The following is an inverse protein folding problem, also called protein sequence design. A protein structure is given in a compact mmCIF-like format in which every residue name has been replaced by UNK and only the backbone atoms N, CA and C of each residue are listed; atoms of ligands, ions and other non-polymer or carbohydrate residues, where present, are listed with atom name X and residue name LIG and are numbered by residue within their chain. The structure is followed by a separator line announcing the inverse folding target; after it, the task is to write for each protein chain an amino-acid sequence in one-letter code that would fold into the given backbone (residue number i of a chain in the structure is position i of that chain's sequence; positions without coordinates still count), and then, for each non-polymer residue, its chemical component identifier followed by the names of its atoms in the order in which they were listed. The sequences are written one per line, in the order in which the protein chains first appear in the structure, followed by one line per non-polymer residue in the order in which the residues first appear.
data_IF_671409610377
#
_entry.id   IF_671409610377
#
_cell.length_a   1.000
_cell.length_b   1.000
_cell.length_c   1.000
_cell.angle_alpha   90.00
_cell.angle_beta   90.00
_cell.angle_gamma   90.00
#
_symmetry.space_group_name_H-M   'P 1'
#
loop_
_entity.id
_entity.type
_entity.pdbx_description
1 polymer ?
#
# COMPACT_ATOMS: atom_id res chain seq x y z
N UNK A 1 20.77 9.52 9.70
CA UNK A 1 20.72 8.04 9.54
C UNK A 1 19.19 7.96 9.18
N UNK A 2 18.71 7.22 7.82
CA UNK A 2 17.22 7.01 7.88
C UNK A 2 17.17 5.34 8.36
N UNK A 3 16.31 5.09 8.68
CA UNK A 3 15.44 4.29 9.52
C UNK A 3 14.20 4.05 9.07
N UNK A 4 14.38 2.51 8.38
CA UNK A 4 12.79 1.84 8.25
C UNK A 4 12.69 0.43 8.80
N UNK A 5 11.34 0.13 9.33
CA UNK A 5 11.27 -0.69 10.51
C UNK A 5 9.98 -1.06 8.95
N UNK A 6 10.05 -2.74 8.25
CA UNK A 6 9.43 -3.59 7.88
C UNK A 6 8.78 -4.73 9.21
N UNK A 7 7.49 -4.49 9.56
CA UNK A 7 6.67 -5.19 10.57
C UNK A 7 6.20 -6.73 9.35
N UNK A 8 6.40 -7.91 9.88
CA UNK A 8 5.76 -9.17 8.80
C UNK A 8 6.80 -9.55 7.70
N UNK A 9 8.14 -10.59 8.08
CA UNK A 9 9.09 -10.88 6.89
C UNK A 9 8.51 -12.19 6.32
N UNK A 10 6.92 -11.76 5.56
CA UNK A 10 6.30 -12.44 4.65
C UNK A 10 7.18 -12.19 3.42
N UNK A 11 6.39 -12.74 2.04
CA UNK A 11 6.37 -12.25 0.96
C UNK A 11 6.77 -10.97 1.03
N UNK A 12 5.33 -10.17 1.09
CA UNK A 12 5.77 -8.65 0.86
C UNK A 12 6.64 -8.30 1.20
N UNK A 13 6.50 -8.37 2.92
CA UNK A 13 7.89 -7.87 3.51
C UNK A 13 9.24 -7.76 3.50
N UNK A 14 9.31 -8.76 3.02
CA UNK A 14 11.06 -9.04 2.25
C UNK A 14 11.03 -8.95 1.28
N UNK A 15 10.33 -8.31 0.17
CA UNK A 15 10.23 -7.57 -1.11
C UNK A 15 10.53 -6.33 -0.55
N UNK A 16 10.01 -5.81 0.03
CA UNK A 16 9.67 -4.13 0.27
C UNK A 16 11.47 -3.56 1.03
N UNK A 17 11.31 -4.57 1.84
CA UNK A 17 12.82 -4.72 2.69
C UNK A 17 14.46 -4.82 1.53
N UNK A 18 13.46 -5.64 0.73
CA UNK A 18 14.89 -5.85 -0.75
C UNK A 18 14.82 -4.85 -1.48
N UNK A 19 13.67 -4.35 -2.06
CA UNK A 19 13.61 -3.04 -2.36
C UNK A 19 14.27 -1.73 -2.13
N UNK A 20 13.92 -1.60 -1.27
CA UNK A 20 14.64 -0.56 0.01
C UNK A 20 16.11 -0.31 0.13
N UNK A 21 16.28 -1.73 0.12
CA UNK A 21 18.20 -2.12 0.49
C UNK A 21 18.62 -2.15 -0.96
N UNK A 22 18.35 -2.43 -2.16
CA UNK A 22 18.68 -2.55 -3.27
C UNK A 22 18.91 -0.95 -3.59
N UNK A 23 17.87 -0.18 -3.74
CA UNK A 23 17.74 1.01 -4.22
C UNK A 23 18.36 2.15 -3.11
N UNK A 24 18.99 1.64 -2.36
CA UNK A 24 19.85 2.17 -1.12
C UNK A 24 18.84 3.73 -0.84
N UNK A 25 17.60 2.80 -0.85
CA UNK A 25 16.37 4.08 0.02
C UNK A 25 16.72 4.15 1.60
N UNK A 26 17.02 3.97 2.19
CA UNK A 26 17.51 3.82 3.80
C UNK A 26 18.82 3.69 4.03
N UNK A 27 19.23 4.46 5.10
CA UNK A 27 20.61 3.82 5.73
C UNK A 27 20.37 2.27 6.47
N UNK A 28 19.53 1.91 7.00
CA UNK A 28 18.90 0.89 7.68
C UNK A 28 17.68 0.30 8.29
N UNK A 29 17.72 -0.76 7.66
CA UNK A 29 16.45 -1.51 7.43
C UNK A 29 16.47 -3.13 8.81
N UNK A 30 15.20 -2.74 9.39
CA UNK A 30 14.86 -3.72 10.56
C UNK A 30 13.83 -4.72 10.04
N UNK A 31 13.96 -5.97 10.02
CA UNK A 31 12.85 -6.92 9.73
C UNK A 31 12.34 -7.31 10.92
N UNK A 32 10.77 -7.42 10.91
CA UNK A 32 10.32 -8.00 12.44
C UNK A 32 9.48 -8.67 11.93
N UNK A 33 9.61 -10.13 12.39
CA UNK A 33 8.45 -11.00 12.77
C UNK A 33 7.98 -11.90 14.03
N UNK A 34 6.95 -12.42 13.80
CA UNK A 34 6.43 -13.09 14.97
C UNK A 34 7.28 -14.50 15.09
N UNK A 35 7.38 -14.96 13.54
CA UNK A 35 7.89 -16.47 13.70
C UNK A 35 9.21 -16.41 13.82
N UNK A 36 9.71 -17.22 14.76
CA UNK A 36 11.36 -17.77 14.75
C UNK A 36 12.48 -17.44 13.75
N UNK A 37 13.32 -16.87 13.53
CA UNK A 37 14.32 -17.11 12.48
C UNK A 37 14.07 -16.68 11.61
N UNK A 38 12.70 -15.86 10.74
CA UNK A 38 12.54 -16.24 9.78
C UNK A 38 12.59 -14.63 8.88
N UNK A 39 12.68 -13.70 9.75
CA UNK A 39 13.16 -12.12 9.75
C UNK A 39 15.12 -12.27 9.58
N UNK A 40 15.12 -13.14 10.45
CA UNK A 40 16.69 -13.25 10.73
C UNK A 40 17.40 -13.90 9.61
N UNK A 41 16.82 -14.79 9.31
CA UNK A 41 17.22 -15.33 7.64
C UNK A 41 17.36 -14.78 6.77
N UNK A 42 16.08 -14.18 6.39
CA UNK A 42 16.05 -13.26 4.99
C UNK A 42 17.07 -12.12 5.08
N UNK A 43 17.00 -11.05 6.39
CA UNK A 43 17.87 -10.37 6.26
C UNK A 43 19.55 -10.92 6.47
N UNK A 44 19.72 -12.09 6.35
CA UNK A 44 20.92 -12.49 6.13
C UNK A 44 21.18 -12.78 4.92
N UNK A 45 20.38 -13.17 4.15
CA UNK A 45 20.26 -13.26 2.69
C UNK A 45 20.17 -12.23 1.72
N UNK A 46 19.98 -11.16 2.06
CA UNK A 46 19.50 -10.07 1.64
C UNK A 46 20.96 -9.23 1.73
N UNK A 47 21.74 -9.57 2.67
CA UNK A 47 22.60 -8.88 3.05
C UNK A 47 24.19 -9.91 2.62
N UNK A 48 23.78 -10.76 1.97
CA UNK A 48 24.92 -12.08 0.86
C UNK A 48 24.59 -11.50 -0.22
N UNK A 49 23.09 -10.56 -0.95
CA UNK A 49 23.08 -10.22 -1.60
C UNK A 49 23.75 -9.03 -1.98
N UNK A 50 23.32 -8.03 -0.65
CA UNK A 50 24.08 -6.92 -1.06
C UNK A 50 25.56 -7.23 -1.43
N UNK A 51 26.40 -7.75 -1.08
CA UNK A 51 27.88 -7.81 -1.71
C UNK A 51 27.97 -8.15 -3.22
N UNK A 52 27.06 -8.67 -3.68
CA UNK A 52 26.76 -8.88 -5.01
C UNK A 52 26.14 -7.79 -6.06
N UNK A 53 25.39 -7.18 -5.56
CA UNK A 53 24.65 -6.02 -6.13
C UNK A 53 25.33 -4.66 -6.04
N UNK A 54 26.47 -4.61 -4.63
CA UNK A 54 26.90 -3.30 -4.35
C UNK A 54 25.95 -2.33 -3.76
N UNK A 55 25.17 -2.22 -3.08
CA UNK A 55 24.43 -1.78 -2.31
C UNK A 55 24.81 -1.65 -0.60
N UNK A 56 24.89 -0.46 0.05
CA UNK A 56 25.33 -0.55 1.19
C UNK A 56 24.41 -0.41 2.55
N UNK A 57 23.20 -0.46 2.39
CA UNK A 57 22.05 -0.28 2.97
C UNK A 57 22.17 -1.83 3.89
N UNK A 58 22.39 -1.28 5.20
CA UNK A 58 22.27 -2.76 6.06
C UNK A 58 20.87 -3.18 6.73
N UNK A 59 20.67 -4.55 6.76
CA UNK A 59 19.45 -5.23 6.89
C UNK A 59 19.43 -6.32 7.73
N UNK A 60 18.49 -5.57 9.46
CA UNK A 60 18.80 -6.68 10.49
C UNK A 60 17.29 -7.14 10.44
N UNK A 61 17.07 -8.59 10.87
CA UNK A 61 15.74 -9.27 11.41
C UNK A 61 15.84 -9.56 12.73
N UNK A 62 15.05 -9.68 13.61
CA UNK A 62 14.28 -9.89 14.93
C UNK A 62 13.18 -10.76 14.92
N UNK A 63 13.15 -11.11 15.97
CA UNK A 63 11.78 -11.98 16.49
C UNK A 63 11.33 -11.21 17.23
N UNK A 64 10.24 -10.75 17.32
CA UNK A 64 9.38 -10.10 18.21
C UNK A 64 9.98 -8.51 19.08
N UNK A 65 11.28 -8.73 18.69
CA UNK A 65 12.00 -7.31 19.58
C UNK A 65 11.97 -5.75 19.14
N UNK A 66 10.68 -5.77 19.21
CA UNK A 66 10.67 -3.90 19.20
C UNK A 66 11.18 -2.91 19.21
N UNK A 67 12.06 -3.26 20.39
CA UNK A 67 13.02 -2.20 20.63
C UNK A 67 14.09 -1.66 19.80
N UNK A 68 14.60 -2.86 18.49
CA UNK A 68 15.06 -2.44 17.71
C UNK A 68 14.83 -1.66 16.45
N UNK A 69 13.39 -1.53 16.66
CA UNK A 69 12.62 -0.59 15.53
C UNK A 69 12.82 0.97 16.04
N UNK A 70 13.36 0.92 17.39
CA UNK A 70 13.95 2.52 17.74
C UNK A 70 14.34 3.61 16.67
N UNK A 71 13.45 4.75 16.60
CA UNK A 71 14.23 5.53 16.05
C UNK A 71 13.89 5.72 14.48
N UNK A 72 12.81 4.66 13.95
CA UNK A 72 12.46 4.17 12.42
C UNK A 72 11.72 6.13 12.07
N UNK A 73 12.10 6.19 11.21
CA UNK A 73 11.54 7.31 10.59
C UNK A 73 10.08 6.46 9.59
N UNK A 74 10.04 5.35 9.26
CA UNK A 74 8.71 5.17 8.95
C UNK A 74 8.30 3.80 8.78
N UNK A 75 7.62 3.24 9.27
CA UNK A 75 7.54 1.81 9.71
C UNK A 75 6.62 1.33 8.68
N UNK A 76 6.78 0.34 8.00
CA UNK A 76 5.89 -0.57 7.42
C UNK A 76 5.64 -1.60 7.65
N UNK A 77 4.06 -1.98 7.33
CA UNK A 77 3.06 -2.90 8.56
C UNK A 77 2.44 -3.97 7.24
N UNK A 78 2.92 -4.84 7.18
CA UNK A 78 2.80 -6.12 6.23
C UNK A 78 2.19 -7.01 6.79
N UNK A 79 2.26 -7.58 8.38
CA UNK A 79 1.87 -8.30 9.26
C UNK A 79 0.38 -8.71 9.17
N UNK A 80 -0.23 -9.34 9.21
CA UNK A 80 -1.36 -10.05 8.74
C UNK A 80 -1.49 -11.63 8.18
N UNK A 81 -2.65 -12.11 7.98
CA UNK A 81 -3.46 -13.45 7.92
C UNK A 81 -3.68 -13.33 6.27
N UNK A 82 -3.44 -14.49 5.65
CA UNK A 82 -4.36 -14.62 4.14
C UNK A 82 -5.52 -15.39 5.04
N UNK A 83 -6.84 -15.14 4.41
CA UNK A 83 -7.67 -15.74 4.34
C UNK A 83 -7.75 -17.49 4.15
N UNK A 84 -8.17 -18.27 5.70
CA UNK A 84 -7.95 -19.48 5.90
C UNK A 84 -9.32 -19.76 5.01
N UNK A 85 -9.31 -21.26 4.26
CA UNK A 85 -10.33 -22.06 3.92
C UNK A 85 -11.18 -21.87 5.70
N UNK A 86 -12.85 -21.51 5.66
CA UNK A 86 -13.68 -21.83 6.15
C UNK A 86 -13.84 -20.56 7.26
N UNK A 87 -12.72 -19.52 6.83
CA UNK A 87 -12.98 -18.50 7.65
C UNK A 87 -13.64 -17.64 7.03
N UNK A 88 -14.69 -16.57 7.68
CA UNK A 88 -15.79 -15.48 7.45
C UNK A 88 -14.45 -14.09 7.22
N UNK A 89 -15.38 -13.35 6.84
CA UNK A 89 -14.85 -11.89 5.96
C UNK A 89 -14.51 -10.86 7.51
N UNK A 90 -15.52 -11.23 8.33
CA UNK A 90 -15.41 -10.83 9.57
C UNK A 90 -14.82 -11.36 10.95
N UNK A 91 -14.22 -12.30 11.10
CA UNK A 91 -13.05 -12.86 11.77
C UNK A 91 -12.09 -12.66 10.91
N UNK A 92 -11.48 -12.76 9.77
CA UNK A 92 -10.68 -12.06 9.08
C UNK A 92 -10.24 -10.95 9.47
N UNK A 93 -11.12 -9.91 9.17
CA UNK A 93 -10.98 -8.75 9.69
C UNK A 93 -10.53 -7.94 11.39
N UNK A 94 -11.65 -9.10 11.98
CA UNK A 94 -10.82 -8.92 13.85
C UNK A 94 -9.53 -9.51 14.05
N UNK A 95 -8.75 -10.56 13.29
CA UNK A 95 -7.82 -10.84 13.57
C UNK A 95 -6.85 -10.00 12.99
N UNK A 96 -6.69 -9.47 11.69
CA UNK A 96 -6.14 -8.26 11.23
C UNK A 96 -6.12 -7.43 11.93
N UNK A 97 -7.20 -6.78 12.11
CA UNK A 97 -7.22 -5.48 13.08
C UNK A 97 -6.44 -5.73 14.04
N UNK A 98 -6.69 -6.61 15.22
CA UNK A 98 -5.75 -6.84 16.46
C UNK A 98 -4.25 -6.99 16.20
N UNK A 99 -3.86 -7.84 15.19
CA UNK A 99 -2.60 -7.35 14.77
C UNK A 99 -1.70 -6.18 14.29
N UNK A 100 -2.89 -5.41 13.61
CA UNK A 100 -2.37 -4.16 12.69
C UNK A 100 -1.99 -3.09 13.99
N UNK A 101 -3.52 -3.18 14.96
CA UNK A 101 -3.15 -2.35 16.29
C UNK A 101 -1.82 -2.61 17.13
N UNK A 102 -1.59 -4.00 17.17
CA UNK A 102 -0.84 -4.05 18.40
C UNK A 102 0.58 -4.30 17.82
N UNK A 103 1.23 -4.39 16.62
CA UNK A 103 1.98 -4.07 15.38
C UNK A 103 2.60 -2.22 15.46
N UNK A 104 1.44 -1.73 15.19
CA UNK A 104 1.25 -0.11 15.02
C UNK A 104 1.74 0.42 16.96
N UNK A 105 0.89 0.17 18.02
CA UNK A 105 1.13 0.43 19.00
C UNK A 105 2.68 0.49 19.82
N UNK A 106 3.25 -0.95 19.54
CA UNK A 106 4.45 -1.59 19.75
C UNK A 106 5.66 -0.82 18.83
N UNK A 107 5.28 -0.33 17.45
CA UNK A 107 6.24 0.33 17.08
C UNK A 107 6.41 1.61 17.25
N UNK A 108 5.39 2.39 17.51
CA UNK A 108 5.09 3.46 18.21
C UNK A 108 5.56 3.99 19.48
N UNK A 109 5.90 3.24 20.21
CA UNK A 109 6.43 2.71 22.17
C UNK A 109 7.93 3.05 21.61
N UNK A 110 8.66 2.86 20.48
CA UNK A 110 10.19 2.88 19.98
C UNK A 110 10.66 3.94 18.87
N UNK A 111 9.33 4.35 18.23
CA UNK A 111 9.36 4.88 17.04
C UNK A 111 8.22 6.23 16.93
N UNK A 112 8.46 6.84 17.78
CA UNK A 112 7.21 7.60 18.28
C UNK A 112 6.48 8.89 16.87
N UNK A 113 7.79 9.02 16.48
CA UNK A 113 8.19 10.02 15.20
C UNK A 113 7.46 9.06 13.86
N UNK A 114 7.52 8.30 13.97
CA UNK A 114 7.41 7.26 12.53
C UNK A 114 6.02 7.62 11.36
N UNK A 115 6.27 7.56 10.59
CA UNK A 115 5.15 7.40 9.67
C UNK A 115 4.58 5.75 9.09
N UNK A 116 3.38 5.80 9.47
CA UNK A 116 3.24 4.22 9.21
C UNK A 116 2.49 4.19 7.97
N UNK A 117 3.18 3.04 7.26
CA UNK A 117 3.05 2.59 5.56
C UNK A 117 1.85 0.97 5.90
N UNK A 118 0.73 0.90 5.54
CA UNK A 118 0.02 0.10 6.19
C UNK A 118 -0.19 -0.47 4.85
N UNK A 119 0.07 -1.73 4.62
CA UNK A 119 -0.20 -2.91 3.38
C UNK A 119 -1.01 -4.05 3.86
N UNK A 120 -1.05 -4.44 5.05
CA UNK A 120 -1.93 -5.59 5.88
C UNK A 120 -2.91 -5.16 5.09
N UNK A 121 -3.88 -6.46 4.73
CA UNK A 121 -5.61 -6.78 4.32
C UNK A 121 -6.29 -6.94 5.44
N UNK A 122 -8.07 -6.27 4.74
CA UNK A 122 -8.19 -5.12 4.18
C UNK A 122 -7.82 -3.99 4.50
N UNK A 123 -6.88 -3.11 3.51
CA UNK A 123 -5.93 -2.39 3.69
C UNK A 123 -6.40 -0.93 3.96
N UNK A 124 -7.60 -0.53 3.36
CA UNK A 124 -8.62 1.09 3.95
C UNK A 124 -8.82 0.68 4.92
N UNK A 125 -9.52 -0.22 5.68
CA UNK A 125 -10.08 -1.16 6.71
C UNK A 125 -9.16 -0.79 8.10
N UNK A 126 -7.80 -1.11 7.52
CA UNK A 126 -6.86 -1.29 8.33
C UNK A 126 -5.94 -0.22 8.93
N UNK A 127 -5.95 0.57 7.47
CA UNK A 127 -5.47 2.13 7.67
C UNK A 127 -6.34 2.78 8.50
N UNK A 128 -7.59 2.87 8.29
CA UNK A 128 -9.38 3.34 9.18
C UNK A 128 -8.70 3.03 10.45
N UNK A 129 -8.77 2.01 11.02
CA UNK A 129 -8.47 1.47 12.42
C UNK A 129 -7.39 2.11 12.74
N UNK A 130 -6.04 2.10 12.15
CA UNK A 130 -5.10 2.67 12.52
C UNK A 130 -5.29 3.85 13.22
N UNK A 131 -5.49 4.70 12.00
CA UNK A 131 -6.41 6.25 12.02
C UNK A 131 -6.99 6.43 13.50
N UNK A 132 -8.22 5.51 13.74
CA UNK A 132 -8.90 6.01 14.94
C UNK A 132 -8.30 5.48 16.22
N UNK A 133 -7.49 4.31 15.89
CA UNK A 133 -6.87 3.31 17.50
C UNK A 133 -5.79 4.21 17.59
N UNK A 134 -5.11 5.07 17.07
CA UNK A 134 -3.36 5.29 17.54
C UNK A 134 -3.36 6.65 18.20
N UNK A 135 -4.34 7.80 17.67
CA UNK A 135 -4.48 9.46 17.97
C UNK A 135 -3.32 9.95 17.38
N UNK A 136 -2.96 9.52 16.02
CA UNK A 136 -1.34 10.52 15.05
C UNK A 136 -2.16 11.24 14.08
N UNK A 137 -1.55 12.12 14.32
CA UNK A 137 -1.82 12.87 12.52
C UNK A 137 -1.93 12.09 12.26
N UNK A 138 -3.03 12.67 10.72
CA UNK A 138 -3.56 12.20 9.70
C UNK A 138 -2.43 11.81 8.80
N UNK A 139 -1.99 12.94 8.34
CA UNK A 139 -0.59 12.84 7.84
C UNK A 139 0.61 12.15 7.88
N UNK A 140 0.34 11.22 8.72
CA UNK A 140 1.66 10.39 8.89
C UNK A 140 0.90 8.52 9.30
N UNK A 141 -0.67 8.08 8.52
CA UNK A 141 -1.13 7.03 8.48
C UNK A 141 -1.58 7.36 6.74
N UNK A 142 -0.84 6.18 6.32
CA UNK A 142 -0.95 6.13 4.32
C UNK A 142 -1.48 4.42 4.12
N UNK A 143 -1.89 4.62 3.59
CA UNK A 143 -2.51 2.87 2.90
C UNK A 143 -1.80 2.94 1.41
N UNK A 144 -0.89 1.53 1.61
CA UNK A 144 -0.69 2.25 0.12
C UNK A 144 -1.35 1.84 -0.89
N UNK A 145 -2.38 1.15 -0.93
CA UNK A 145 -2.82 0.06 -1.86
C UNK A 145 -3.15 1.01 -3.46
N UNK A 146 -3.54 2.30 -3.77
CA UNK A 146 -3.57 2.67 -4.72
C UNK A 146 -2.44 2.43 -5.71
N UNK A 147 -1.20 2.70 -5.22
CA UNK A 147 0.11 2.74 -5.58
C UNK A 147 0.39 1.64 -6.75
N UNK A 148 -0.13 0.11 -5.84
CA UNK A 148 -0.40 -0.82 -6.52
C UNK A 148 -1.28 -0.94 -8.11
N UNK A 149 -2.17 -0.47 -7.01
CA UNK A 149 -3.76 -0.55 -8.26
C UNK A 149 -3.49 0.03 -9.43
N UNK A 150 -2.34 1.17 -9.48
CA UNK A 150 -2.20 1.89 -10.58
C UNK A 150 -1.21 1.57 -11.52
N UNK A 151 0.18 0.94 -11.00
CA UNK A 151 0.87 0.03 -11.25
C UNK A 151 0.34 -1.19 -11.92
N UNK A 152 -0.78 -1.56 -11.76
CA UNK A 152 -1.67 -3.06 -12.60
C UNK A 152 -2.18 -1.89 -13.74
N UNK A 153 -2.93 -1.07 -13.58
CA UNK A 153 -3.50 -0.14 -14.96
C UNK A 153 -2.37 0.11 -15.66
N UNK A 154 -1.35 0.43 -15.30
CA UNK A 154 -0.26 0.63 -16.07
C UNK A 154 0.55 -0.23 -17.29
N UNK A 155 0.63 -1.03 -16.53
CA UNK A 155 1.34 -2.50 -17.12
C UNK A 155 -0.04 -2.97 -18.26
N UNK A 156 -1.25 -2.86 -17.94
CA UNK A 156 -2.68 -3.27 -18.97
C UNK A 156 -2.24 -2.28 -20.03
N UNK A 157 -2.17 -1.18 -19.93
CA UNK A 157 -2.55 0.30 -20.64
C UNK A 157 -1.37 -0.19 -21.68
N UNK A 158 0.19 -0.29 -21.49
CA UNK A 158 1.45 -0.76 -21.88
C UNK A 158 1.53 -2.00 -22.95
N UNK A 159 0.64 -2.92 -22.73
CA UNK A 159 0.66 -4.27 -23.35
C UNK A 159 -0.68 -3.85 -23.98
N UNK A 160 -2.20 -3.17 -24.42
CA UNK A 160 -2.45 -2.53 -25.18
C UNK A 160 -1.98 -1.74 -26.14
N UNK A 161 -1.26 -0.79 -25.37
CA UNK A 161 -0.30 0.10 -26.43
C UNK A 161 1.02 -0.42 -27.08
N UNK A 162 1.41 -1.73 -26.92
CA UNK A 162 2.84 -2.19 -27.31
C UNK A 162 3.79 -0.64 -27.03
N UNK A 163 3.81 -0.80 -25.54
CA UNK A 163 5.02 0.22 -25.23
C UNK A 163 5.40 -0.21 -23.64
N UNK A 164 6.89 1.31 -23.71
CA UNK A 164 7.31 0.08 -22.34
C UNK A 164 5.93 1.41 -21.29
N UNK A 165 6.04 0.45 -20.26
CA UNK A 165 4.82 0.86 -18.78
C UNK A 165 5.52 2.01 -18.57
N UNK A 166 6.65 2.60 -18.11
CA UNK A 166 7.53 4.16 -17.62
C UNK A 166 7.09 4.89 -18.18
N UNK A 167 6.23 4.66 -19.74
CA UNK A 167 6.18 6.01 -20.09
C UNK A 167 4.29 5.95 -20.47
N UNK A 168 3.83 5.35 -19.56
CA UNK A 168 2.43 5.22 -19.64
C UNK A 168 2.12 5.75 -18.23
N UNK A 169 0.97 6.76 -17.87
CA UNK A 169 0.64 7.01 -16.57
C UNK A 169 -0.81 6.64 -16.76
N UNK A 170 -1.29 6.56 -15.31
CA UNK A 170 -2.25 6.30 -15.17
C UNK A 170 -2.39 5.84 -13.40
N UNK A 171 -3.92 6.55 -13.11
CA UNK A 171 -4.42 6.18 -12.12
C UNK A 171 -5.56 5.49 -11.00
N UNK A 172 -5.51 4.54 -10.18
CA UNK A 172 -6.91 3.95 -9.69
C UNK A 172 -6.86 4.39 -8.30
N UNK A 173 -8.05 5.00 -8.22
CA UNK A 173 -8.80 5.53 -6.82
C UNK A 173 -10.06 4.65 -6.16
N UNK A 174 -10.10 5.12 -5.15
CA UNK A 174 -11.86 4.42 -4.75
C UNK A 174 -10.70 3.62 -3.59
N UNK A 175 -11.76 2.28 -3.27
CA UNK A 175 -11.54 0.97 -2.14
C UNK A 175 -10.19 0.23 -2.73
N UNK A 176 -9.77 -0.20 -2.33
CA UNK A 176 -8.88 -1.36 -2.34
C UNK A 176 -9.31 -2.87 -2.53
N UNK A 177 -10.38 -2.91 -3.66
CA UNK A 177 -10.88 -4.46 -3.67
C UNK A 177 -11.22 -4.56 -5.01
N UNK A 178 -11.64 -5.85 -5.72
CA UNK A 178 -12.29 -6.02 -7.21
C UNK A 178 -13.18 -5.50 -7.29
N UNK A 179 -14.17 -5.10 -6.73
CA UNK A 179 -15.28 -4.01 -7.17
C UNK A 179 -15.07 -2.90 -6.49
N UNK A 180 -14.15 -2.03 -5.96
CA UNK A 180 -14.20 -1.12 -5.03
C UNK A 180 -13.03 -0.01 -5.98
N UNK A 181 -12.35 -0.31 -6.76
CA UNK A 181 -11.50 0.56 -7.26
C UNK A 181 -11.52 0.73 -8.61
N UNK A 182 -11.00 2.17 -8.87
CA UNK A 182 -11.83 2.64 -9.93
C UNK A 182 -10.21 3.58 -10.87
N UNK A 183 -9.79 2.93 -11.73
CA UNK A 183 -9.17 2.92 -12.74
C UNK A 183 -10.17 4.23 -13.46
N UNK A 184 -8.83 5.04 -13.40
CA UNK A 184 -9.84 6.38 -14.26
C UNK A 184 -8.96 6.77 -15.59
N UNK A 185 -9.90 5.84 -16.31
CA UNK A 185 -9.26 5.80 -17.93
C UNK A 185 -8.65 6.99 -18.77
N UNK A 186 -9.89 8.26 -18.57
CA UNK A 186 -9.81 9.52 -18.44
C UNK A 186 -8.56 10.09 -18.79
N UNK A 187 -8.15 9.83 -17.42
CA UNK A 187 -7.08 10.87 -16.90
C UNK A 187 -5.53 9.91 -17.69
N UNK A 188 -5.40 8.87 -18.27
CA UNK A 188 -4.68 7.63 -18.58
C UNK A 188 -4.11 8.66 -19.85
N UNK A 189 -2.32 8.61 -19.69
CA UNK A 189 -2.14 9.05 -21.49
C UNK A 189 -0.73 8.14 -21.38
N UNK A 190 0.02 8.28 -22.52
CA UNK A 190 0.77 7.57 -22.82
C UNK A 190 1.90 8.82 -23.54
N UNK A 191 2.81 9.24 -23.10
CA UNK A 191 3.81 9.98 -23.06
C UNK A 191 3.23 11.69 -22.99
N UNK A 192 1.78 11.98 -22.24
CA UNK A 192 1.08 12.96 -22.44
C UNK A 192 -0.17 12.77 -23.06
N UNK A 193 0.02 12.15 -24.02
CA UNK A 193 -1.51 11.88 -24.81
C UNK A 193 -2.26 10.99 -24.55
N UNK A 194 -3.61 11.44 -24.63
CA UNK A 194 -5.06 10.51 -23.76
C UNK A 194 -4.87 8.90 -24.63
N UNK A 195 -4.68 8.02 -23.65
CA UNK A 195 -4.38 6.72 -24.28
C UNK A 195 -5.63 6.67 -25.57
N UNK A 196 -6.98 7.14 -25.33
CA UNK A 196 -8.15 7.23 -26.44
C UNK A 196 -8.01 7.72 -27.70
N UNK A 197 -7.14 8.12 -27.73
CA UNK A 197 -6.26 8.63 -29.13
C UNK A 197 -5.68 7.10 -29.80
N UNK A 198 -5.41 6.28 -29.22
CA UNK A 198 -4.50 4.47 -29.56
C UNK A 198 -5.52 3.45 -29.29
N UNK A 199 -6.06 3.71 -28.28
CA UNK A 199 -7.27 2.63 -27.86
C UNK A 199 -8.94 2.67 -28.01
N UNK A 200 -9.36 1.55 -28.33
CA UNK A 200 -10.97 1.60 -28.61
C UNK A 200 -11.58 1.95 -27.20
N UNK A 201 -12.97 2.41 -27.04
CA UNK A 201 -13.53 2.33 -25.87
C UNK A 201 -13.51 0.97 -25.39
N UNK A 202 -13.69 -0.22 -26.15
CA UNK A 202 -14.02 -1.36 -25.81
C UNK A 202 -12.62 -1.93 -24.70
N UNK A 203 -11.63 -1.45 -25.84
CA UNK A 203 -10.48 -2.34 -25.46
C UNK A 203 -10.17 -1.51 -24.04
N UNK A 204 -10.41 -0.22 -23.58
CA UNK A 204 -9.93 0.03 -22.50
C UNK A 204 -11.15 -0.39 -21.31
N UNK A 205 -12.18 -0.59 -21.31
CA UNK A 205 -13.09 -0.71 -20.52
C UNK A 205 -12.62 -2.89 -20.72
N UNK A 206 -11.97 -3.25 -21.45
CA UNK A 206 -11.10 -4.75 -21.03
C UNK A 206 -10.23 -4.64 -20.20
N UNK A 207 -9.61 -3.45 -19.96
CA UNK A 207 -8.40 -3.02 -19.29
C UNK A 207 -8.71 -2.44 -17.94
N UNK A 208 -9.67 -2.17 -17.99
CA UNK A 208 -10.07 -1.53 -16.12
C UNK A 208 -10.75 -2.36 -15.85
N UNK A 209 -11.44 -3.20 -16.13
CA UNK A 209 -11.71 -4.96 -16.00
C UNK A 209 -10.87 -5.68 -15.09
N UNK A 210 -10.26 -5.88 -16.20
CA UNK A 210 -8.74 -6.55 -16.10
C UNK A 210 -7.31 -6.00 -14.43
N UNK A 211 -7.50 -4.47 -14.55
CA UNK A 211 -7.09 -3.71 -13.31
C UNK A 211 -7.38 -4.32 -12.61
N UNK A 212 -9.48 -4.50 -12.11
CA UNK A 212 -9.76 -4.39 -11.20
C UNK A 212 -9.96 -6.42 -10.20
N UNK A 213 -10.19 -7.49 -11.78
CA UNK A 213 -9.66 -8.24 -11.09
C UNK A 213 -8.05 -9.05 -10.64
N UNK A 214 -7.03 -7.87 -11.05
CA UNK A 214 -5.93 -8.17 -10.91
C UNK A 214 -4.99 -9.16 -10.10
N UNK A 215 -5.87 -8.67 -8.69
CA UNK A 215 -5.58 -9.74 -7.68
C UNK A 215 -5.98 -11.08 -7.20
N UNK A 216 -7.57 -11.05 -7.70
CA UNK A 216 -7.64 -12.33 -8.25
C UNK A 216 -7.26 -13.36 -8.82
N UNK A 217 -6.71 -12.45 -10.25
CA UNK A 217 -5.76 -13.03 -11.43
C UNK A 217 -5.02 -13.89 -10.66
N UNK A 218 -4.00 -13.13 -9.92
CA UNK A 218 -2.43 -13.66 -9.56
C UNK A 218 -3.11 -14.59 -8.66
N UNK A 219 -3.95 -14.33 -7.50
CA UNK A 219 -4.55 -15.75 -6.71
C UNK A 219 -4.17 -16.61 -7.38
N UNK A 220 -5.06 -17.36 -8.38
CA UNK A 220 -5.65 -17.95 -8.96
C UNK A 220 -3.95 -18.89 -10.04
N UNK A 221 -3.14 -17.92 -10.43
CA UNK A 221 -2.06 -18.29 -10.92
C UNK A 221 -0.77 -19.00 -10.07
N UNK A 222 -0.70 -18.26 -9.22
CA UNK A 222 0.42 -18.56 -8.12
C UNK A 222 0.18 -19.41 -7.10
N UNK A 223 -1.39 -19.31 -7.03
CA UNK A 223 -1.81 -20.61 -5.36
C UNK A 223 -1.69 -19.93 -4.43
N UNK A 224 -1.50 -18.19 -4.43
CA UNK A 224 -1.15 -17.24 -3.08
C UNK A 224 -1.17 -15.50 -3.51
N UNK A 225 -1.48 -14.69 -2.69
CA UNK A 225 -1.84 -13.39 -3.22
C UNK A 225 -0.24 -13.11 -3.63
N UNK A 226 -0.18 -12.03 -4.24
CA UNK A 226 1.10 -11.50 -4.69
C UNK A 226 2.04 -10.91 -3.96
N UNK A 227 3.26 -10.40 -4.07
CA UNK A 227 4.13 -9.93 -3.43
C UNK A 227 5.02 -8.92 -3.96
N UNK A 228 5.53 -9.02 -4.82
CA UNK A 228 6.52 -8.15 -5.89
C UNK A 228 5.92 -6.79 -6.01
N UNK A 229 4.62 -6.64 -6.88
CA UNK A 229 4.87 -5.34 -6.77
C UNK A 229 3.99 -4.79 -5.84
N UNK A 230 3.40 -5.18 -4.55
CA UNK A 230 3.24 -5.14 -3.21
C UNK A 230 4.47 -4.38 -2.66
N UNK A 231 5.49 -5.32 -2.64
CA UNK A 231 6.26 -4.60 -1.64
C UNK A 231 6.99 -3.40 -2.46
N UNK A 232 7.05 -3.72 -3.68
CA UNK A 232 8.04 -2.68 -4.26
C UNK A 232 6.53 -1.02 -4.07
N UNK A 233 5.61 -1.57 -4.58
CA UNK A 233 4.60 -0.50 -4.29
C UNK A 233 5.16 -0.02 -2.44
N UNK A 234 4.90 -0.37 -1.55
CA UNK A 234 5.28 -0.18 -0.59
C UNK A 234 6.91 0.72 -0.21
N UNK A 235 7.66 0.03 -0.81
CA UNK A 235 8.85 0.88 -0.91
C UNK A 235 8.85 1.86 -1.93
N UNK A 236 8.10 2.36 -2.83
CA UNK A 236 8.15 3.40 -3.63
C UNK A 236 7.60 4.59 -3.10
N UNK A 237 6.38 4.53 -2.22
CA UNK A 237 5.85 5.51 -0.93
C UNK A 237 6.77 5.68 -0.05
N UNK A 238 7.56 4.74 0.55
CA UNK A 238 8.70 5.33 1.41
C UNK A 238 9.67 5.59 0.95
N UNK A 239 10.38 5.30 -0.06
CA UNK A 239 10.99 6.72 -0.82
C UNK A 239 10.54 8.03 -1.07
N UNK A 240 9.44 8.15 -1.25
CA UNK A 240 9.25 9.41 -1.54
C UNK A 240 9.15 10.32 -0.68
N UNK A 241 8.52 9.60 0.67
CA UNK A 241 8.86 10.42 2.45
C UNK A 241 10.30 10.30 2.33
N UNK A 242 11.30 9.49 2.32
CA UNK A 242 12.46 9.77 3.19
C UNK A 242 13.23 10.63 2.37
N UNK A 243 12.91 10.82 0.97
CA UNK A 243 13.82 11.56 0.65
C UNK A 243 13.10 12.93 -0.09
N UNK A 244 12.27 13.04 0.34
CA UNK A 244 11.04 14.09 0.21
C UNK A 244 11.19 14.30 -1.17
N UNK A 245 10.42 13.35 -1.44
CA UNK A 245 10.22 13.69 -3.12
C UNK A 245 8.73 14.31 -3.77
N UNK A 246 7.92 15.06 -2.66
CA UNK A 246 6.69 15.46 -3.40
C UNK A 246 6.47 14.24 -4.47
N UNK A 247 6.38 13.23 -4.25
CA UNK A 247 5.80 12.61 -5.74
C UNK A 247 4.62 12.30 -5.49
N UNK A 248 3.65 12.66 -6.80
CA UNK A 248 2.02 12.19 -6.51
C UNK A 248 1.88 10.49 -6.67
N UNK A 249 1.43 9.91 -5.68
CA UNK A 249 1.06 8.68 -5.68
C UNK A 249 -0.17 8.42 -5.13
N UNK A 250 -1.23 7.79 -5.32
CA UNK A 250 -2.24 7.11 -5.16
C UNK A 250 -2.43 6.22 -3.84
N UNK A 251 -2.78 6.68 -2.97
CA UNK A 251 -2.77 5.99 -1.23
C UNK A 251 -4.48 6.21 -0.38
N UNK A 252 -4.60 5.09 -0.02
CA UNK A 252 -5.46 5.44 0.79
C UNK A 252 -5.41 6.11 2.51
N UNK A 253 -6.13 7.25 2.61
CA UNK A 253 -5.49 8.32 3.25
C UNK A 253 -6.87 9.09 4.07
N UNK A 254 -6.56 9.33 4.82
CA UNK A 254 -8.25 10.44 5.66
C UNK A 254 -8.65 11.45 4.73
N UNK A 255 -10.17 11.10 4.98
CA UNK A 255 -10.60 12.14 3.84
C UNK A 255 -11.68 12.96 4.93
N UNK A 256 -11.57 14.75 4.80
CA UNK A 256 -12.33 15.48 5.62
C UNK A 256 -12.96 16.20 4.94
N UNK A 257 -13.79 16.09 3.91
CA UNK A 257 -14.30 16.62 2.96
C UNK A 257 -13.93 16.50 1.45
N UNK A 258 -13.24 16.21 1.32
CA UNK A 258 -12.24 15.82 -0.04
C UNK A 258 -13.04 14.21 -0.67
N UNK A 259 -13.64 15.11 -2.17
CA UNK A 259 -14.51 14.39 -3.01
C UNK A 259 -15.99 14.75 -2.48
N UNK A 260 -16.19 14.78 -1.18
CA UNK A 260 -17.62 15.20 -0.35
C UNK A 260 -17.60 14.04 0.39
N UNK A 261 -16.18 13.14 1.22
CA UNK A 261 -16.37 12.31 2.17
C UNK A 261 -15.74 13.01 3.00
N UNK A 262 -15.98 12.12 4.09
CA UNK A 262 -16.08 12.35 5.89
C UNK A 262 -15.15 10.97 6.43
N UNK A 263 -14.59 11.06 7.43
CA UNK A 263 -14.47 9.75 8.03
C UNK A 263 -14.07 8.43 7.65
N UNK A 264 -13.41 8.99 6.77
CA UNK A 264 -13.25 7.57 6.06
C UNK A 264 -12.02 7.35 5.72
N UNK A 265 -10.71 6.36 5.75
CA UNK A 265 -9.88 6.03 4.76
C UNK A 265 -9.98 5.41 3.06
N UNK A 266 -9.35 6.23 2.16
CA UNK A 266 -10.36 5.57 0.98
C UNK A 266 -9.07 6.48 -0.06
N UNK A 267 -8.59 5.10 -1.36
CA UNK A 267 -7.38 5.62 -1.98
C UNK A 267 -7.56 6.94 -3.22
N UNK A 268 -6.73 7.96 -2.89
CA UNK A 268 -7.23 9.48 -3.68
C UNK A 268 -5.31 9.72 -4.36
N UNK A 269 -5.07 10.87 -5.00
CA UNK A 269 -4.07 11.05 -5.21
C UNK A 269 -3.31 12.12 -4.07
N UNK A 270 -1.94 11.74 -3.81
CA UNK A 270 -2.16 12.60 -2.65
C UNK A 270 0.05 13.00 -2.92
N UNK A 271 -0.23 14.11 -2.61
CA UNK A 271 1.51 14.80 -2.61
C UNK A 271 2.51 14.23 -1.50
N UNK A 272 3.34 12.70 -1.60
CA UNK A 272 4.31 12.37 -0.02
C UNK A 272 5.68 12.82 -0.62
N UNK A 273 5.52 13.66 0.67
CA UNK A 273 7.00 14.87 1.61
C UNK A 273 7.45 14.02 2.23
N UNK A 274 8.34 14.62 3.24
CA UNK A 274 8.97 14.24 4.24
C UNK A 274 8.20 13.89 5.53
N UNK A 275 7.18 14.59 5.49
CA UNK A 275 6.03 14.79 6.94
C UNK A 275 5.05 13.53 6.67
N UNK A 276 4.98 12.56 5.10
CA UNK A 276 4.33 12.15 4.76
C UNK A 276 3.21 12.99 4.26
N UNK A 277 1.78 12.74 3.89
CA UNK A 277 0.99 13.56 3.31
C UNK A 277 1.19 14.87 3.25
N UNK A 278 1.53 15.74 2.47
CA UNK A 278 1.41 16.96 2.28
C UNK A 278 0.48 17.77 1.84
N UNK A 279 -0.05 16.97 0.80
CA UNK A 279 -1.83 17.42 0.58
C UNK A 279 -2.32 16.38 -0.22
N UNK A 280 -3.85 16.46 -0.32
CA UNK A 280 -4.55 15.45 -1.35
C UNK A 280 -4.96 16.57 -2.55
N UNK A 281 -5.06 15.18 -3.60
CA UNK A 281 -5.36 16.36 -4.73
C UNK A 281 -7.03 15.93 -5.29
N UNK A 282 -7.53 16.95 -5.00
CA UNK A 282 -8.95 16.91 -6.02
C UNK A 282 -8.84 16.87 -7.03
N UNK A 283 -9.08 15.30 -7.83
CA UNK A 283 -9.21 15.78 -9.06
C UNK A 283 -11.25 16.02 -9.62
N UNK A 284 -11.18 16.41 -10.96
CA UNK A 284 -12.48 17.19 -11.56
C UNK A 284 -12.87 15.86 -11.94
N UNK A 285 -13.77 15.06 -11.43
CA UNK A 285 -14.64 13.94 -11.74
C UNK A 285 -15.72 14.22 -12.27
N UNK A 286 -15.80 13.75 -13.36
CA UNK A 286 -17.26 13.94 -14.34
C UNK A 286 -18.06 12.69 -13.27
N UNK A 287 -19.29 13.06 -13.69
CA UNK A 287 -21.06 12.52 -13.14
C UNK A 287 -20.55 11.10 -12.75
N UNK A 288 -19.92 10.40 -13.83
CA UNK A 288 -19.83 8.85 -13.55
C UNK A 288 -18.89 8.65 -12.66
N UNK A 289 -18.10 9.19 -12.60
CA UNK A 289 -16.74 8.87 -11.83
C UNK A 289 -16.63 9.31 -10.76
N UNK A 290 -17.53 10.39 -10.44
CA UNK A 290 -18.59 10.71 -8.73
C UNK A 290 -19.57 9.52 -8.26
N UNK A 291 -19.99 9.08 -9.01
CA UNK A 291 -20.97 8.06 -8.91
C UNK A 291 -20.10 6.54 -8.17
N UNK A 292 -19.18 6.18 -8.89
CA UNK A 292 -18.26 5.26 -8.70
C UNK A 292 -17.78 5.56 -7.07
N UNK A 293 -17.24 6.36 -7.02
CA UNK A 293 -16.27 7.16 -6.16
C UNK A 293 -17.23 6.82 -5.03
N UNK A 294 -18.35 7.30 -4.96
CA UNK A 294 -19.44 7.09 -3.93
C UNK A 294 -19.87 5.83 -3.31
N UNK A 295 -19.75 5.23 -4.51
CA UNK A 295 -20.32 3.59 -4.34
C UNK A 295 -19.16 2.74 -3.85
N UNK A 296 -17.99 3.29 -4.00
CA UNK A 296 -16.38 2.96 -3.59
C UNK A 296 -16.30 2.81 -2.13
N UNK A 297 -16.56 3.95 -1.82
CA UNK A 297 -16.38 4.95 -0.56
C UNK A 297 -17.34 4.32 0.29
N UNK A 298 -19.02 4.07 0.21
CA UNK A 298 -19.92 3.27 0.56
C UNK A 298 -19.38 1.57 1.31
N UNK A 299 -18.62 1.47 -0.03
CA UNK A 299 -18.20 0.04 0.31
C UNK A 299 -16.87 -0.21 1.34
N UNK A 300 -16.48 0.81 1.31
CA UNK A 300 -15.40 1.25 2.51
C UNK A 300 -15.92 0.92 3.35
N UNK A 301 -16.96 1.92 3.42
CA UNK A 301 -17.44 1.89 5.27
C UNK A 301 -18.08 0.97 5.64
N UNK A 302 -19.14 0.19 4.59
CA UNK A 302 -19.67 -1.27 5.31
C UNK A 302 -18.74 -2.17 5.55
N UNK A 303 -17.63 -2.21 4.93
CA UNK A 303 -16.57 -2.63 5.51
C UNK A 303 -16.06 -2.59 6.85
N UNK A 304 -15.74 -1.27 7.17
CA UNK A 304 -15.38 -0.61 8.39
C UNK A 304 -15.95 -0.84 9.77
N UNK A 305 -17.66 -1.04 9.44
CA UNK A 305 -18.61 -1.67 9.83
C UNK A 305 -18.05 -2.91 10.89
N UNK A 306 -17.90 -3.64 10.33
CA UNK A 306 -17.35 -4.82 10.95
C UNK A 306 -16.31 -4.74 12.13
N UNK A 307 -15.18 -3.55 11.90
CA UNK A 307 -14.21 -3.02 12.69
C UNK A 307 -15.06 -2.60 14.42
N UNK A 308 -15.81 -2.27 14.52
CA UNK A 308 -17.13 -2.10 15.83
C UNK A 308 -17.72 -4.04 16.23
N UNK A 309 -18.42 -4.31 14.80
CA UNK A 309 -18.68 -5.43 15.36
C UNK A 309 -18.06 -6.59 15.55
N UNK A 310 -17.03 -6.64 15.50
CA UNK A 310 -15.66 -7.06 16.32
C UNK A 310 -15.04 -6.70 17.86
N UNK A 311 -15.76 -5.21 17.72
CA UNK A 311 -14.94 -4.45 19.27
C UNK A 311 -13.30 -4.25 18.63
N UNK A 312 -12.38 -4.19 17.57
CA UNK A 312 -11.58 -3.39 17.16
C UNK A 312 -11.83 -1.61 17.43
N UNK A 313 -12.85 -1.10 17.32
CA UNK A 313 -13.17 0.05 17.62
C UNK A 313 -14.48 0.55 18.13
#
# INVERSE_FOLDING_TARGET
MSKVTVVGAGNVGATCANVLAFNEVADEIVMLDVKEGISEGKAIDMMQTAQLLGFDTTIAGYTNDYAKSADSNVVVITSGIPRKPGMTREELIGVNAGIVKSVAENSLKYSPNAILVIISNPMDTMTYLALKSLGLPKNRIIGMGGALDSSRFKYYLSQALDCNANEVEGLVIGGHGDTTMIPLARFATYKGLPVSNYLSAEKIDEIVKATMVGGATLTGLLGTSAWYAPGAAGATVVESILHNQRKVIPCSVALEGEYGENDICCGVPVVLGGNGIERIIELPLNADEKAKFKASAEAVRKTNGALKEVGAL
#
